data_IF_013493608153
#
_entry.id   IF_013493608153
#
_cell.length_a   1.000
_cell.length_b   1.000
_cell.length_c   1.000
_cell.angle_alpha   90.00
_cell.angle_beta   90.00
_cell.angle_gamma   90.00
#
_symmetry.space_group_name_H-M   'P 1'
#
loop_
_entity.id
_entity.type
_entity.pdbx_description
1 polymer ?
#
# COMPACT_ATOMS: atom_id res chain seq x y z
N UNK A 1 13.04 21.92 19.75
CA UNK A 1 11.82 20.97 19.74
C UNK A 1 12.39 19.48 19.56
N UNK A 2 13.55 18.42 19.66
CA UNK A 2 14.14 17.47 19.56
C UNK A 2 13.14 16.80 20.07
N UNK A 3 13.12 15.23 18.86
CA UNK A 3 11.69 14.12 18.85
C UNK A 3 13.24 12.92 18.94
N UNK A 4 13.66 12.58 20.01
CA UNK A 4 14.24 11.49 20.04
C UNK A 4 13.26 10.41 20.44
N UNK A 5 12.93 9.17 19.84
CA UNK A 5 12.79 8.41 20.26
C UNK A 5 13.03 7.09 18.60
N UNK A 6 14.60 6.70 18.51
CA UNK A 6 14.72 5.47 19.17
C UNK A 6 13.66 4.56 19.33
N UNK A 7 13.66 3.86 17.77
CA UNK A 7 13.06 3.11 17.01
C UNK A 7 14.26 1.89 16.44
N UNK A 8 14.73 1.15 17.31
CA UNK A 8 15.77 0.19 16.86
C UNK A 8 15.49 -0.36 15.75
N UNK A 9 16.83 -0.36 15.39
CA UNK A 9 16.45 -1.43 13.63
C UNK A 9 16.75 -2.39 13.36
N UNK A 10 17.21 -2.80 14.97
CA UNK A 10 18.04 -4.38 15.11
C UNK A 10 16.96 -5.58 16.06
N UNK A 11 15.64 -5.04 16.39
CA UNK A 11 15.30 -5.94 16.74
C UNK A 11 15.26 -7.45 16.26
N UNK A 12 14.83 -7.54 15.10
CA UNK A 12 14.72 -8.47 14.43
C UNK A 12 16.19 -9.46 13.78
N UNK A 13 17.45 -9.24 14.69
CA UNK A 13 18.96 -9.75 14.29
C UNK A 13 18.94 -10.32 15.55
N UNK A 14 18.24 -11.03 16.26
CA UNK A 14 18.37 -11.99 17.07
C UNK A 14 18.99 -13.40 16.24
N UNK A 15 20.19 -13.22 15.98
CA UNK A 15 20.89 -14.27 15.75
C UNK A 15 21.21 -15.67 16.22
N UNK A 16 20.14 -15.70 16.22
CA UNK A 16 20.42 -17.53 17.13
C UNK A 16 21.42 -17.78 17.03
N UNK A 17 22.52 -17.94 18.22
CA UNK A 17 23.73 -18.97 18.56
C UNK A 17 23.16 -20.30 18.84
N UNK A 18 22.43 -21.24 17.51
CA UNK A 18 22.60 -22.62 17.73
C UNK A 18 24.18 -22.95 17.33
N UNK A 19 24.64 -23.32 18.75
CA UNK A 19 25.95 -23.65 18.78
C UNK A 19 25.49 -25.26 18.30
N UNK A 20 25.96 -26.09 17.19
CA UNK A 20 25.82 -27.89 17.43
C UNK A 20 26.72 -27.85 16.36
N UNK A 21 27.61 -28.60 16.67
CA UNK A 21 28.57 -29.33 16.22
C UNK A 21 28.37 -29.67 14.75
N UNK A 22 29.94 -29.70 14.10
CA UNK A 22 29.97 -30.41 12.57
C UNK A 22 29.50 -32.29 12.30
N UNK A 23 28.98 -32.35 11.75
CA UNK A 23 29.11 -33.93 11.28
C UNK A 23 29.44 -33.75 9.66
N UNK A 24 29.99 -33.74 8.65
CA UNK A 24 30.31 -34.45 7.86
C UNK A 24 29.29 -35.25 6.49
N UNK A 25 28.49 -34.88 5.93
CA UNK A 25 27.42 -34.95 5.32
C UNK A 25 26.59 -33.96 4.51
N UNK A 26 25.87 -34.05 3.36
CA UNK A 26 25.19 -33.02 2.71
C UNK A 26 23.71 -33.24 4.09
N UNK A 27 23.46 -32.20 5.14
CA UNK A 27 22.32 -32.22 6.16
C UNK A 27 20.93 -31.86 5.16
N UNK A 28 20.14 -32.42 5.34
CA UNK A 28 18.61 -32.86 5.46
C UNK A 28 18.23 -31.40 5.80
N UNK A 29 18.74 -31.52 7.16
CA UNK A 29 17.95 -30.43 7.88
C UNK A 29 18.74 -29.02 7.76
N UNK A 30 19.89 -29.19 7.36
CA UNK A 30 20.26 -27.66 6.83
C UNK A 30 19.54 -27.04 5.07
N UNK A 31 19.43 -28.00 4.73
CA UNK A 31 18.21 -27.68 3.54
C UNK A 31 16.68 -27.61 4.12
N UNK A 32 16.22 -27.86 5.06
CA UNK A 32 15.32 -27.34 5.58
C UNK A 32 15.39 -25.97 6.40
N UNK A 33 16.47 -25.50 7.03
CA UNK A 33 16.34 -24.55 7.25
C UNK A 33 16.83 -23.22 6.52
N UNK A 34 17.29 -23.72 5.40
CA UNK A 34 17.66 -22.85 4.56
C UNK A 34 16.64 -22.47 2.97
N UNK A 35 15.35 -23.30 3.30
CA UNK A 35 14.47 -23.35 2.65
C UNK A 35 12.97 -21.94 3.60
N UNK A 36 13.16 -22.07 4.81
CA UNK A 36 12.71 -21.61 6.06
C UNK A 36 13.22 -20.46 6.31
N UNK A 37 14.01 -19.47 5.51
CA UNK A 37 15.05 -18.95 5.84
C UNK A 37 14.34 -18.21 4.77
N UNK A 38 14.20 -18.94 3.96
CA UNK A 38 13.93 -17.85 2.38
C UNK A 38 12.34 -18.07 2.09
N UNK A 39 11.76 -18.30 3.07
CA UNK A 39 10.02 -18.36 3.33
C UNK A 39 9.99 -17.15 4.12
N UNK A 40 10.50 -17.36 5.27
CA UNK A 40 9.83 -15.87 6.54
C UNK A 40 10.80 -14.64 6.09
N UNK A 41 11.84 -14.70 4.94
CA UNK A 41 12.10 -13.43 3.89
C UNK A 41 11.07 -12.98 3.19
N UNK A 42 10.81 -13.83 2.61
CA UNK A 42 9.74 -13.22 1.68
C UNK A 42 7.96 -13.14 1.99
N UNK A 43 8.02 -13.71 3.52
CA UNK A 43 6.59 -13.27 3.88
C UNK A 43 7.10 -12.03 4.80
N UNK A 44 8.01 -11.07 5.52
CA UNK A 44 8.83 -10.24 5.70
C UNK A 44 8.47 -9.45 4.64
N UNK A 45 9.12 -9.52 3.07
CA UNK A 45 8.65 -8.51 2.01
C UNK A 45 7.09 -8.33 1.99
N UNK A 46 5.89 -9.42 1.90
CA UNK A 46 5.39 -9.43 1.63
C UNK A 46 4.39 -8.55 2.95
N UNK A 47 4.58 -8.63 3.78
CA UNK A 47 3.91 -7.78 4.86
C UNK A 47 4.41 -6.39 4.95
N UNK A 48 5.91 -6.12 4.30
CA UNK A 48 6.44 -4.78 4.38
C UNK A 48 5.69 -3.83 3.10
N UNK A 49 5.29 -4.70 1.62
CA UNK A 49 4.90 -4.20 0.83
C UNK A 49 3.61 -4.03 1.44
N UNK A 50 2.77 -4.72 2.22
CA UNK A 50 1.20 -4.24 3.01
C UNK A 50 1.31 -3.14 3.30
N UNK A 51 2.44 -2.89 4.43
CA UNK A 51 2.08 -1.91 5.58
C UNK A 51 2.79 -0.20 4.58
N UNK A 52 3.24 -0.12 3.66
CA UNK A 52 3.68 0.94 2.70
C UNK A 52 2.53 1.33 1.99
N UNK A 53 1.64 0.03 1.28
CA UNK A 53 0.18 0.52 0.91
C UNK A 53 -0.58 0.94 1.55
N UNK A 54 -0.86 -0.06 2.68
CA UNK A 54 -1.71 1.17 3.82
C UNK A 54 -1.67 2.28 4.43
N UNK A 55 0.00 2.65 4.63
CA UNK A 55 0.34 3.67 4.52
C UNK A 55 -0.35 5.06 3.71
N UNK A 56 0.18 4.39 2.33
CA UNK A 56 -0.07 5.53 1.32
C UNK A 56 -1.81 5.63 1.16
N UNK A 57 -2.56 3.96 1.20
CA UNK A 57 -3.91 4.82 1.55
C UNK A 57 -4.41 5.81 2.38
N UNK A 58 -3.84 5.67 4.02
CA UNK A 58 -4.39 6.69 4.24
C UNK A 58 -3.98 8.04 4.17
N UNK A 59 -2.49 8.34 3.30
CA UNK A 59 -2.12 9.65 3.14
C UNK A 59 -3.34 9.90 2.03
N UNK A 60 -4.02 9.02 1.36
CA UNK A 60 -4.87 9.65 -0.15
C UNK A 60 -6.18 9.76 0.84
N UNK A 61 -6.71 9.53 1.47
CA UNK A 61 -7.38 9.53 2.37
C UNK A 61 -8.01 10.90 2.84
N UNK A 62 -6.56 11.11 3.67
CA UNK A 62 -6.63 12.49 4.14
C UNK A 62 -6.89 13.62 3.43
N UNK A 63 -6.00 13.69 1.86
CA UNK A 63 -5.79 14.51 0.86
C UNK A 63 -6.83 14.73 -0.44
N UNK A 64 -7.59 13.43 -0.56
CA UNK A 64 -8.93 12.98 -1.10
C UNK A 64 -9.71 12.29 -0.45
N UNK A 65 -11.05 13.09 0.83
CA UNK A 65 -11.90 12.66 1.85
C UNK A 65 -12.65 11.39 1.03
N UNK A 66 -12.35 10.01 0.95
CA UNK A 66 -12.56 9.01 0.63
C UNK A 66 -12.43 7.65 1.80
N UNK A 67 -13.06 6.73 1.27
CA UNK A 67 -12.89 5.35 2.03
C UNK A 67 -11.67 4.49 1.48
N UNK A 68 -11.79 3.45 2.38
CA UNK A 68 -10.27 2.76 2.32
C UNK A 68 -10.08 2.41 0.88
N UNK A 69 -11.26 1.85 0.35
CA UNK A 69 -11.86 0.84 -0.99
C UNK A 69 -11.58 1.23 -2.22
N UNK A 70 -11.50 3.09 -2.14
CA UNK A 70 -11.67 3.94 -3.03
C UNK A 70 -10.02 4.46 -3.22
N UNK A 71 -9.56 4.77 -2.08
CA UNK A 71 -7.99 4.84 -2.11
C UNK A 71 -7.02 3.71 -2.12
N UNK A 72 -7.28 2.77 -1.88
CA UNK A 72 -6.77 1.90 -2.34
C UNK A 72 -6.48 1.52 -4.17
N UNK A 73 -7.94 1.36 -4.77
CA UNK A 73 -8.51 1.60 -5.92
C UNK A 73 -7.56 2.69 -7.28
N UNK A 74 -7.36 4.00 -6.64
CA UNK A 74 -6.77 4.68 -6.87
C UNK A 74 -5.20 4.53 -7.01
N UNK A 75 -4.59 3.66 -5.68
CA UNK A 75 -3.08 3.55 -6.37
C UNK A 75 -3.19 2.69 -7.24
N UNK A 76 -4.12 1.22 -7.14
CA UNK A 76 -3.88 0.10 -8.24
C UNK A 76 -4.04 0.76 -9.58
N UNK A 77 -5.13 1.99 -10.13
CA UNK A 77 -5.24 2.61 -11.16
C UNK A 77 -3.93 2.99 -11.69
N UNK A 78 -3.13 4.12 -10.71
CA UNK A 78 -1.53 4.85 -10.68
C UNK A 78 -0.68 3.11 -11.39
N UNK A 79 -0.83 1.65 -10.41
CA UNK A 79 0.12 1.11 -11.37
C UNK A 79 -0.20 0.61 -12.25
N UNK A 80 -1.42 0.36 -12.54
CA UNK A 80 -1.60 -0.09 -13.93
C UNK A 80 -1.11 0.80 -15.14
N UNK A 81 -1.45 2.21 -14.88
CA UNK A 81 -1.01 2.93 -15.69
C UNK A 81 0.38 3.42 -16.48
N UNK A 82 1.06 3.40 -14.63
CA UNK A 82 2.62 3.35 -15.03
C UNK A 82 3.45 1.71 -14.95
N UNK A 83 2.83 0.49 -15.32
CA UNK A 83 2.90 -0.66 -15.06
C UNK A 83 4.39 -0.78 -14.04
N UNK A 84 3.82 -0.82 -12.86
CA UNK A 84 4.65 -0.20 -11.67
C UNK A 84 4.13 -0.96 -10.67
N UNK A 85 4.79 -1.79 -9.95
CA UNK A 85 4.26 -2.72 -8.63
C UNK A 85 3.52 -1.40 -7.70
N UNK A 86 2.56 -2.44 -7.25
CA UNK A 86 1.63 -1.40 -6.23
C UNK A 86 2.53 -0.90 -4.88
N UNK A 87 3.42 -1.92 -4.14
CA UNK A 87 3.92 -1.42 -3.66
C UNK A 87 4.96 0.07 -4.01
N UNK A 88 5.43 -0.27 -5.06
CA UNK A 88 6.52 0.80 -5.37
C UNK A 88 6.04 2.44 -5.57
N UNK A 89 4.94 2.19 -6.19
CA UNK A 89 3.50 3.15 -6.47
C UNK A 89 3.44 3.76 -5.19
N UNK A 90 3.49 2.97 -4.50
CA UNK A 90 2.87 3.25 -2.54
C UNK A 90 4.32 4.26 -2.09
N UNK A 91 5.25 3.59 -2.29
CA UNK A 91 6.46 3.16 -1.03
C UNK A 91 7.08 5.24 -2.13
N UNK A 92 6.80 5.70 -3.36
CA UNK A 92 6.83 6.79 -4.04
C UNK A 92 6.25 7.94 -3.89
N UNK A 93 4.66 7.23 -3.51
CA UNK A 93 4.01 8.54 -2.86
C UNK A 93 4.25 9.06 -1.45
N UNK A 94 4.58 7.63 -0.82
CA UNK A 94 5.16 8.19 0.66
C UNK A 94 6.34 8.95 0.66
N UNK A 95 7.83 8.82 -0.23
CA UNK A 95 8.80 9.50 -0.42
C UNK A 95 8.24 11.05 -0.49
N UNK A 96 6.96 11.05 -1.57
CA UNK A 96 6.93 12.62 -1.82
C UNK A 96 6.52 13.53 -1.06
N UNK A 97 5.60 12.58 0.39
CA UNK A 97 5.56 13.32 1.45
C UNK A 97 6.97 14.02 2.25
N UNK A 98 7.86 13.25 2.12
CA UNK A 98 9.06 13.27 2.61
C UNK A 98 10.10 14.73 1.74
N UNK A 99 9.31 14.86 0.92
CA UNK A 99 10.43 15.89 -0.17
C UNK A 99 10.52 15.63 -1.19
N UNK A 100 10.32 14.24 -1.51
CA UNK A 100 11.34 13.82 -3.15
C UNK A 100 10.44 13.93 -4.06
N UNK A 101 10.78 14.52 -5.29
CA UNK A 101 9.69 14.67 -6.31
C UNK A 101 9.63 13.14 -6.76
N UNK A 102 7.84 13.05 -7.18
CA UNK A 102 6.94 11.98 -7.93
C UNK A 102 7.75 11.97 -9.87
N UNK A 103 8.05 11.05 -9.78
CA UNK A 103 8.40 10.98 -11.12
C UNK A 103 6.96 11.20 -12.78
N UNK A 104 7.27 12.08 -13.28
CA UNK A 104 6.21 12.68 -14.30
C UNK A 104 5.17 11.55 -14.55
N UNK A 105 5.24 10.33 -14.94
CA UNK A 105 4.74 9.69 -15.47
C UNK A 105 3.42 9.35 -14.05
N UNK A 106 4.11 9.25 -12.97
CA UNK A 106 3.57 8.73 -11.85
C UNK A 106 2.47 9.94 -11.48
N UNK A 107 3.11 11.25 -11.74
CA UNK A 107 2.14 12.14 -11.10
C UNK A 107 1.20 12.52 -12.35
N UNK A 108 1.20 12.19 -13.99
CA UNK A 108 0.13 12.44 -14.74
C UNK A 108 -0.75 11.02 -14.14
N UNK A 109 -0.37 9.77 -13.57
CA UNK A 109 -1.51 8.92 -13.26
C UNK A 109 -2.04 9.24 -12.22
N UNK A 110 -1.53 9.83 -11.36
CA UNK A 110 -2.30 10.01 -9.81
C UNK A 110 -3.09 11.64 -10.12
N UNK A 111 -3.36 12.31 -11.04
CA UNK A 111 -3.71 13.48 -11.63
C UNK A 111 -5.23 13.16 -12.21
N UNK A 112 -4.95 11.91 -13.15
CA UNK A 112 -5.87 11.17 -14.07
C UNK A 112 -6.75 10.15 -13.04
N UNK A 113 -6.26 9.46 -11.80
CA UNK A 113 -7.05 8.88 -11.00
C UNK A 113 -7.72 9.52 -9.87
N UNK A 114 -7.45 10.79 -9.53
CA UNK A 114 -8.03 11.66 -8.55
C UNK A 114 -8.76 12.28 -9.55
N UNK A 115 -8.96 12.78 -10.95
CA UNK A 115 -10.18 12.86 -11.07
C UNK A 115 -11.49 12.07 -11.84
N UNK A 116 -10.85 10.71 -11.69
CA UNK A 116 -11.85 9.88 -12.03
C UNK A 116 -12.57 9.76 -10.25
N UNK A 117 -11.77 9.59 -9.35
CA UNK A 117 -12.15 9.64 -8.10
C UNK A 117 -13.43 10.42 -7.84
N UNK A 118 -13.03 11.77 -8.17
CA UNK A 118 -14.27 13.10 -7.81
C UNK A 118 -15.48 13.19 -8.59
N UNK A 119 -14.98 12.18 -9.93
CA UNK A 119 -16.29 11.92 -10.79
C UNK A 119 -17.32 10.75 -10.50
N UNK A 120 -16.44 9.90 -9.60
CA UNK A 120 -17.45 8.66 -9.53
C UNK A 120 -18.25 9.06 -7.98
N UNK A 121 -17.80 10.17 -7.19
CA UNK A 121 -18.55 10.56 -6.31
C UNK A 121 -19.43 11.71 -6.48
N UNK A 122 -19.49 12.75 -7.50
CA UNK A 122 -20.60 13.38 -7.86
C UNK A 122 -21.81 12.80 -8.47
N UNK A 123 -21.19 11.40 -8.65
CA UNK A 123 -22.53 10.56 -9.70
C UNK A 123 -23.56 9.98 -8.23
N UNK A 124 -22.92 10.00 -7.13
CA UNK A 124 -23.90 9.53 -6.00
C UNK A 124 -25.01 10.09 -5.19
N UNK A 125 -24.65 11.96 -5.48
CA UNK A 125 -25.34 12.85 -5.08
C UNK A 125 -26.06 13.19 -6.25
N UNK A 126 -26.55 12.49 -6.80
CA UNK A 126 -27.97 12.58 -7.37
C UNK A 126 -29.23 12.56 -7.15
N UNK A 127 -30.21 13.84 -7.03
CA UNK A 127 -31.29 13.85 -6.18
C UNK A 127 -31.62 12.53 -6.55
N UNK A 128 -32.81 11.50 -5.99
CA UNK A 128 -33.69 10.81 -6.41
C UNK A 128 -34.86 11.55 -7.19
N UNK A 129 -35.01 11.60 -8.62
CA UNK A 129 -35.89 12.28 -9.18
C UNK A 129 -36.85 11.65 -8.55
N UNK A 130 -38.05 13.17 -8.40
CA UNK A 130 -39.03 13.28 -7.88
C UNK A 130 -40.32 11.67 -8.10
N UNK A 131 -40.65 11.82 -7.67
CA UNK A 131 -42.21 10.79 -7.95
C UNK A 131 -43.46 11.91 -8.80
N UNK A 132 -44.02 11.04 -9.31
CA UNK A 132 -44.93 12.10 -10.12
C UNK A 132 -46.12 11.96 -9.48
N UNK A 133 -46.20 13.53 -8.96
CA UNK A 133 -47.44 14.13 -7.83
C UNK A 133 -48.49 14.01 -8.52
N UNK A 134 -49.15 12.70 -7.49
CA UNK A 134 -50.39 12.40 -7.86
C UNK A 134 -51.61 13.52 -8.44
N UNK A 135 -51.70 13.69 -9.15
CA UNK A 135 -52.94 15.28 -9.41
C UNK A 135 -54.38 14.09 -10.03
N UNK A 136 -54.88 14.19 -8.71
CA UNK A 136 -56.28 14.47 -8.36
C UNK A 136 -57.25 14.84 -9.43
N UNK A 137 -58.06 14.21 -10.56
CA UNK A 137 -58.52 14.91 -11.16
C UNK A 137 -60.24 14.17 -10.41
N UNK A 138 -60.75 15.60 -10.18
CA UNK A 138 -62.98 15.70 -9.62
C UNK A 138 -63.16 15.07 -10.85
#
# INVERSE_FOLDING_TARGET
>A
MHRTAMLSKDWWNLRAEASAEDPAGPDPEGQDVVALRAEIDQLRRALAGRAVVDQACGMVMVLAPCRREPARNLLVDISRQCNTKLPDVAAALVATWEGEPLSRLMQRGLRRALRRLYAEDRGCDSPPADEPSGRGRS
#
